data_IF_554283671994
#
_entry.id   IF_554283671994
#
_cell.length_a   1.000
_cell.length_b   1.000
_cell.length_c   1.000
_cell.angle_alpha   90.00
_cell.angle_beta   90.00
_cell.angle_gamma   90.00
#
_symmetry.space_group_name_H-M   'P 1'
#
loop_
_entity.id
_entity.type
_entity.pdbx_description
1 polymer ?
#
# COMPACT_ATOMS: atom_id res chain seq x y z
N UNK A 1 -15.83 -19.61 0.69
CA UNK A 1 -14.50 -18.43 2.00
C UNK A 1 -13.50 -19.37 2.19
N UNK A 2 -12.19 -18.98 1.53
CA UNK A 2 -11.28 -19.76 2.76
C UNK A 2 -11.05 -18.55 3.42
N UNK A 3 -10.31 -19.70 5.18
CA UNK A 3 -9.47 -18.72 6.15
C UNK A 3 -8.66 -19.09 6.54
N UNK A 4 -7.71 -18.30 7.04
CA UNK A 4 -6.33 -18.82 7.41
C UNK A 4 -5.77 -17.71 8.59
N UNK A 5 -5.27 -18.27 9.51
CA UNK A 5 -5.18 -17.50 10.85
C UNK A 5 -3.58 -17.11 10.75
N UNK A 6 -2.90 -15.56 11.00
CA UNK A 6 -1.70 -15.14 10.89
C UNK A 6 -1.31 -14.86 12.62
N UNK A 7 -0.36 -15.20 12.93
CA UNK A 7 0.14 -14.39 13.90
C UNK A 7 0.42 -13.38 14.29
N UNK A 8 -0.30 -12.11 14.47
CA UNK A 8 0.06 -10.81 14.76
C UNK A 8 2.22 -11.06 15.89
N UNK A 9 2.55 -9.78 15.18
CA UNK A 9 4.31 -9.48 16.10
C UNK A 9 4.30 -7.83 16.28
N UNK A 10 5.03 -8.28 17.50
CA UNK A 10 5.06 -6.72 17.83
C UNK A 10 6.21 -5.72 16.64
N UNK A 11 6.47 -6.25 16.08
CA UNK A 11 7.58 -6.01 14.82
C UNK A 11 6.40 -5.60 13.58
N UNK A 12 5.12 -5.90 13.57
CA UNK A 12 4.14 -5.55 12.53
C UNK A 12 4.03 -3.70 13.05
N UNK A 13 4.32 -3.58 14.26
CA UNK A 13 3.31 -1.99 14.57
C UNK A 13 4.29 -0.65 14.14
N UNK A 14 3.62 0.13 13.40
CA UNK A 14 3.80 1.52 13.28
C UNK A 14 4.55 2.13 14.52
N UNK A 15 4.81 4.26 14.11
CA UNK A 15 4.81 4.73 15.75
C UNK A 15 3.73 5.24 16.60
N UNK A 16 2.74 4.44 15.47
CA UNK A 16 1.07 5.02 16.14
C UNK A 16 0.74 3.96 16.72
N UNK A 17 1.47 3.06 17.36
CA UNK A 17 0.90 1.74 17.78
C UNK A 17 0.15 1.17 17.31
N UNK A 18 0.06 0.78 15.55
CA UNK A 18 -1.08 0.47 15.11
C UNK A 18 -0.26 -0.24 13.85
N UNK A 19 -0.75 -1.55 13.81
CA UNK A 19 -0.23 -2.34 13.10
C UNK A 19 -0.05 -1.70 11.28
N UNK A 20 1.48 -1.22 10.95
CA UNK A 20 1.57 -0.74 9.89
C UNK A 20 0.87 -1.04 8.26
N UNK A 21 0.49 -0.07 7.89
CA UNK A 21 -0.55 -0.02 6.38
C UNK A 21 0.19 -1.18 5.82
N UNK A 22 1.56 -1.31 5.06
CA UNK A 22 2.13 -2.40 4.29
C UNK A 22 2.33 -4.18 5.18
N UNK A 23 1.71 -4.42 6.55
CA UNK A 23 1.66 -5.41 7.04
C UNK A 23 0.56 -5.87 7.16
N UNK A 24 -0.57 -5.52 6.25
CA UNK A 24 -2.04 -5.52 6.19
C UNK A 24 -1.68 -6.63 4.62
N UNK A 25 -0.86 -5.88 3.52
CA UNK A 25 -0.69 -6.95 2.52
C UNK A 25 0.11 -8.23 2.69
N UNK A 26 1.35 -8.14 3.92
CA UNK A 26 2.02 -9.32 4.52
C UNK A 26 0.88 -10.58 4.71
N UNK A 27 -0.20 -9.76 5.50
CA UNK A 27 -1.31 -10.68 6.25
C UNK A 27 -1.72 -11.41 4.79
N UNK A 28 -2.47 -10.14 4.16
CA UNK A 28 -2.65 -11.34 2.82
C UNK A 28 -2.28 -11.79 2.22
N UNK A 29 -0.53 -11.71 1.73
CA UNK A 29 -0.26 -12.70 1.33
C UNK A 29 -0.11 -13.87 2.09
N UNK A 30 0.40 -14.12 3.19
CA UNK A 30 -0.17 -15.46 3.96
C UNK A 30 -1.27 -15.98 3.39
N UNK A 31 -2.33 -15.47 3.54
CA UNK A 31 -3.49 -15.39 3.01
C UNK A 31 -3.76 -16.16 1.90
N UNK A 32 -3.10 -15.68 0.91
CA UNK A 32 -3.21 -16.07 -0.44
C UNK A 32 -2.47 -17.33 -0.62
N UNK A 33 -1.04 -17.25 0.15
CA UNK A 33 -0.45 -19.05 -0.07
C UNK A 33 -0.92 -20.34 0.47
N UNK A 34 -1.69 -19.92 1.34
CA UNK A 34 -2.88 -20.76 2.35
C UNK A 34 -3.61 -21.45 1.12
N UNK A 35 -4.61 -20.04 0.43
CA UNK A 35 -5.44 -20.69 -0.44
C UNK A 35 -4.75 -21.40 -1.65
N UNK A 36 -3.24 -21.15 -1.96
CA UNK A 36 -2.54 -21.70 -3.35
C UNK A 36 -2.59 -23.18 -2.67
N UNK A 37 -1.23 -23.21 -1.48
CA UNK A 37 -1.54 -24.97 -0.96
C UNK A 37 -2.80 -25.81 -0.57
N UNK A 38 -3.95 -25.14 -0.34
CA UNK A 38 -4.87 -25.66 0.14
C UNK A 38 -6.30 -26.06 -1.52
N UNK A 39 -5.46 -25.35 -2.93
CA UNK A 39 -5.96 -25.58 -3.88
C UNK A 39 -7.28 -24.63 -4.47
N UNK A 40 -7.52 -23.68 -2.87
CA UNK A 40 -8.60 -22.79 -3.51
C UNK A 40 -7.89 -21.45 -4.43
N UNK A 41 -7.09 -21.75 -4.57
CA UNK A 41 -6.15 -20.65 -5.45
C UNK A 41 -5.07 -21.45 -6.51
N UNK A 42 -5.13 -21.07 -8.30
CA UNK A 42 -4.43 -21.71 -8.68
C UNK A 42 -2.66 -21.28 -8.55
N UNK A 43 -1.75 -22.11 -8.31
CA UNK A 43 -0.62 -21.97 -8.54
C UNK A 43 0.16 -20.53 -9.90
N UNK A 44 1.34 -20.10 -9.30
CA UNK A 44 1.88 -19.44 -10.57
C UNK A 44 1.00 -18.15 -10.97
N UNK A 45 -0.40 -17.65 -10.30
CA UNK A 45 -0.76 -16.35 -10.85
C UNK A 45 0.29 -15.25 -10.54
N UNK A 46 0.09 -14.08 -10.69
CA UNK A 46 0.82 -13.23 -10.89
C UNK A 46 0.01 -11.99 -10.62
N UNK A 47 0.04 -10.89 -9.67
CA UNK A 47 -0.78 -9.99 -9.41
C UNK A 47 -0.24 -9.01 -10.18
N UNK A 48 -1.27 -8.16 -11.03
CA UNK A 48 -1.79 -6.94 -11.87
C UNK A 48 -1.37 -5.96 -11.39
N UNK A 49 -2.68 -5.80 -10.22
CA UNK A 49 -2.82 -4.73 -9.42
C UNK A 49 -3.48 -5.26 -8.04
N UNK A 50 -2.88 -4.25 -7.13
CA UNK A 50 -3.43 -4.72 -5.40
C UNK A 50 -3.94 -3.07 -5.00
N UNK A 51 -4.40 -3.22 -4.29
CA UNK A 51 -5.72 -2.40 -3.66
C UNK A 51 -6.54 -2.59 -2.25
N UNK A 52 -5.66 -1.98 -1.37
CA UNK A 52 -5.63 -1.92 0.00
C UNK A 52 -6.90 -0.71 0.49
N UNK A 53 -8.33 -1.60 1.19
CA UNK A 53 -8.80 -0.56 1.37
C UNK A 53 -8.34 -0.55 3.34
N UNK A 54 -8.45 0.36 3.75
CA UNK A 54 -8.36 0.52 5.18
C UNK A 54 -9.62 1.49 5.75
N UNK A 55 -10.18 0.31 6.99
CA UNK A 55 -11.24 0.38 7.59
C UNK A 55 -11.42 0.97 9.14
N UNK A 56 -10.47 0.38 9.95
CA UNK A 56 -10.10 1.21 11.23
C UNK A 56 -8.46 0.58 11.46
N UNK A 57 -8.01 1.43 12.43
CA UNK A 57 -6.27 1.05 12.90
C UNK A 57 -6.45 -0.02 13.35
N UNK A 58 -5.85 -1.77 13.27
CA UNK A 58 -5.59 -2.56 14.19
C UNK A 58 -4.45 -2.30 14.82
N UNK A 59 -4.78 -2.73 16.18
CA UNK A 59 -3.66 -3.06 17.45
C UNK A 59 -3.02 -4.14 17.55
N UNK A 60 -2.16 -4.63 18.23
CA UNK A 60 -1.61 -5.74 18.48
C UNK A 60 -2.13 -6.26 19.54
N UNK A 61 -2.32 -7.69 19.18
CA UNK A 61 -3.64 -8.63 20.41
C UNK A 61 -2.72 -9.78 20.69
N UNK A 62 -3.29 -10.84 21.31
CA UNK A 62 -2.98 -12.26 21.61
C UNK A 62 -3.66 -12.90 20.50
N UNK A 63 -4.81 -12.48 19.73
CA UNK A 63 -5.65 -13.10 19.21
C UNK A 63 -4.63 -13.50 17.42
N UNK A 64 -4.76 -14.19 16.75
CA UNK A 64 -4.11 -14.02 15.47
C UNK A 64 -5.23 -13.35 14.82
N UNK A 65 -4.77 -12.61 13.33
CA UNK A 65 -5.58 -12.25 12.58
C UNK A 65 -6.14 -13.24 11.75
N UNK A 66 -7.38 -12.85 11.27
CA UNK A 66 -7.90 -14.01 10.45
C UNK A 66 -8.21 -13.41 9.07
N UNK A 67 -7.53 -14.07 8.11
CA UNK A 67 -7.88 -13.78 6.52
C UNK A 67 -8.42 -14.60 5.57
N UNK A 68 -9.91 -13.96 5.66
CA UNK A 68 -11.03 -14.39 4.92
C UNK A 68 -10.56 -14.36 3.24
N UNK A 69 -10.63 -15.38 2.33
CA UNK A 69 -10.59 -15.09 1.07
C UNK A 69 -11.24 -15.71 -0.02
N UNK A 70 -11.59 -14.79 -1.18
CA UNK A 70 -12.56 -15.70 -2.13
C UNK A 70 -11.62 -15.02 -3.32
N UNK A 71 -12.33 -16.20 -4.52
CA UNK A 71 -12.00 -15.81 -5.73
C UNK A 71 -12.97 -15.73 -6.39
N UNK A 72 -12.82 -14.23 -7.47
CA UNK A 72 -14.28 -14.15 -8.30
C UNK A 72 -13.24 -13.48 -9.56
N UNK A 73 -13.81 -14.44 -10.05
CA UNK A 73 -12.94 -14.18 -11.62
C UNK A 73 -11.32 -14.47 -11.61
N UNK A 74 -11.07 -12.86 -12.32
CA UNK A 74 -9.81 -12.60 -11.68
C UNK A 74 -9.16 -12.12 -10.18
N UNK A 75 -9.89 -11.77 -9.72
CA UNK A 75 -9.50 -11.05 -8.28
C UNK A 75 -9.66 -12.08 -7.11
N UNK A 76 -8.28 -11.66 -6.88
CA UNK A 76 -9.11 -12.53 -4.86
C UNK A 76 -9.30 -11.35 -4.15
N UNK A 77 -10.37 -11.82 -3.17
CA UNK A 77 -10.68 -10.77 -2.42
C UNK A 77 -10.28 -11.03 -1.09
N UNK A 78 -9.66 -10.41 -0.15
CA UNK A 78 -9.30 -10.65 1.33
C UNK A 78 -9.95 -9.71 2.41
N UNK A 79 -10.66 -10.58 3.38
CA UNK A 79 -11.26 -9.62 4.57
C UNK A 79 -9.75 -9.81 5.41
N UNK A 80 -8.89 -8.56 6.27
CA UNK A 80 -8.30 -8.55 7.18
C UNK A 80 -8.98 -8.53 8.43
N UNK A 81 -9.31 -9.53 9.66
CA UNK A 81 -10.63 -9.20 10.66
C UNK A 81 -9.74 -10.01 11.68
N UNK A 82 -10.67 -9.37 12.74
CA UNK A 82 -10.16 -10.55 13.90
C UNK A 82 -11.67 -11.05 14.27
N UNK A 83 -12.14 -12.21 15.14
CA UNK A 83 -13.06 -13.04 15.54
C UNK A 83 -13.25 -12.34 16.99
N UNK A 84 -14.34 -12.04 17.47
CA UNK A 84 -14.34 -11.84 19.15
C UNK A 84 -15.99 -11.77 18.99
N UNK A 85 -16.06 -12.12 20.73
CA UNK A 85 -17.28 -12.35 21.21
C UNK A 85 -18.82 -11.80 20.59
N UNK A 86 -18.53 -10.39 20.07
CA UNK A 86 -19.62 -9.84 19.43
C UNK A 86 -18.98 -9.83 17.85
N UNK A 87 -19.09 -10.82 17.36
CA UNK A 87 -18.93 -11.46 15.88
C UNK A 87 -17.27 -10.82 15.17
N UNK A 88 -17.47 -11.01 13.82
CA UNK A 88 -16.31 -10.43 13.50
C UNK A 88 -16.18 -9.11 13.04
N UNK A 89 -14.65 -8.61 13.42
CA UNK A 89 -14.28 -6.86 12.90
C UNK A 89 -13.44 -7.23 11.67
N UNK A 90 -13.65 -6.21 10.91
CA UNK A 90 -12.72 -6.35 9.40
C UNK A 90 -12.03 -5.13 9.62
N UNK A 91 -10.77 -5.21 9.56
CA UNK A 91 -10.08 -4.16 9.57
C UNK A 91 -9.49 -3.29 7.86
N UNK A 92 -9.11 -4.42 7.08
CA UNK A 92 -9.02 -3.66 5.83
C UNK A 92 -9.65 -5.15 4.90
N UNK A 93 -9.71 -4.46 3.66
CA UNK A 93 -10.43 -5.13 2.77
C UNK A 93 -9.19 -5.08 1.34
N UNK A 94 -8.45 -6.03 0.95
CA UNK A 94 -7.79 -6.06 0.29
C UNK A 94 -8.09 -6.84 -1.16
N UNK A 95 -7.79 -6.36 -2.11
CA UNK A 95 -8.40 -7.05 -3.62
C UNK A 95 -7.18 -6.92 -4.70
N UNK A 96 -6.55 -8.11 -5.02
CA UNK A 96 -5.48 -8.51 -5.83
C UNK A 96 -6.10 -9.01 -7.17
N UNK A 97 -5.80 -8.51 -8.13
CA UNK A 97 -6.17 -9.13 -9.41
C UNK A 97 -5.06 -9.34 -10.17
N UNK A 98 -5.11 -10.49 -10.63
CA UNK A 98 -4.37 -11.83 -11.17
C UNK A 98 -4.20 -11.27 -13.05
N UNK A 99 -2.96 -11.61 -13.35
CA UNK A 99 -3.24 -11.41 -15.20
C UNK A 99 -2.22 -11.00 -15.70
N UNK A 100 -1.74 -10.59 -17.00
CA UNK A 100 -0.77 -10.18 -17.45
C UNK A 100 -0.34 -8.33 -17.46
N UNK A 101 0.54 -8.38 -16.99
CA UNK A 101 0.96 -6.88 -16.80
C UNK A 101 0.97 -5.89 -18.11
N UNK A 102 0.92 -4.45 -17.92
CA UNK A 102 0.91 -3.96 -18.91
C UNK A 102 1.98 -3.26 -19.23
N UNK A 103 2.53 -2.50 -20.03
CA UNK A 103 4.02 -1.09 -19.80
C UNK A 103 2.67 -0.23 -19.52
N UNK A 104 3.57 0.74 -19.12
CA UNK A 104 3.74 2.12 -18.83
C UNK A 104 4.52 3.70 -19.04
N UNK A 105 4.74 4.16 -19.43
CA UNK A 105 5.14 5.12 -20.10
C UNK A 105 5.73 6.11 -18.28
N UNK A 106 6.96 6.72 -17.99
CA UNK A 106 6.83 7.71 -17.35
C UNK A 106 6.76 8.98 -17.25
N UNK A 107 5.77 9.51 -16.88
CA UNK A 107 5.54 10.81 -16.29
C UNK A 107 6.39 11.55 -16.68
N UNK A 108 6.52 12.66 -17.79
CA UNK A 108 7.71 13.45 -18.38
C UNK A 108 7.64 14.42 -17.10
N UNK A 109 6.94 15.27 -16.69
CA UNK A 109 6.83 17.10 -16.32
C UNK A 109 7.27 16.50 -14.55
N UNK A 110 7.16 15.31 -14.07
CA UNK A 110 7.27 14.97 -12.61
C UNK A 110 8.73 14.87 -12.18
N UNK A 111 9.18 15.72 -10.77
CA UNK A 111 10.36 15.97 -10.61
C UNK A 111 10.65 14.00 -9.72
N UNK A 112 12.03 13.59 -9.96
CA UNK A 112 12.43 12.26 -9.35
C UNK A 112 13.07 12.36 -8.38
N UNK A 113 13.19 11.15 -7.69
CA UNK A 113 13.76 11.21 -6.39
C UNK A 113 14.88 10.00 -6.45
N UNK A 114 15.92 9.43 -6.22
CA UNK A 114 16.83 8.49 -6.05
C UNK A 114 16.12 7.72 -4.89
N UNK A 115 15.49 6.27 -5.31
CA UNK A 115 15.15 4.33 -4.71
C UNK A 115 16.36 3.62 -4.83
N UNK A 116 17.22 3.45 -3.67
CA UNK A 116 18.05 2.07 -3.71
C UNK A 116 17.30 0.87 -3.23
N UNK A 117 17.60 0.12 -3.74
CA UNK A 117 17.34 -1.37 -3.64
C UNK A 117 18.32 -2.17 -2.60
N UNK A 118 17.52 -3.03 -1.30
CA UNK A 118 18.42 -4.00 -0.73
C UNK A 118 18.81 -4.91 -0.96
N UNK A 119 19.43 -5.97 -0.99
CA UNK A 119 19.26 -6.96 -1.51
C UNK A 119 18.21 -8.02 -0.72
N UNK A 120 17.83 -7.82 0.70
CA UNK A 120 16.76 -8.22 1.38
C UNK A 120 15.43 -7.51 0.88
N UNK A 121 15.63 -6.81 -0.04
CA UNK A 121 14.33 -6.33 -0.43
C UNK A 121 13.38 -7.54 -1.44
N UNK A 122 14.48 -8.46 -2.12
CA UNK A 122 14.39 -9.54 -2.89
C UNK A 122 13.73 -10.83 -2.67
N UNK A 123 12.52 -11.66 -3.06
CA UNK A 123 12.94 -12.85 -3.16
C UNK A 123 13.43 -13.55 -3.85
N UNK A 124 13.49 -14.70 -3.28
CA UNK A 124 14.41 -16.43 -4.12
C UNK A 124 14.75 -16.25 -5.55
N UNK A 125 13.61 -15.67 -5.97
CA UNK A 125 13.60 -15.57 -7.46
C UNK A 125 14.64 -14.19 -8.07
N UNK A 126 14.78 -13.66 -6.94
CA UNK A 126 15.15 -11.96 -7.60
C UNK A 126 14.45 -10.76 -7.69
N UNK A 127 13.25 -11.24 -7.50
CA UNK A 127 12.28 -9.65 -7.96
C UNK A 127 11.54 -9.50 -6.52
N UNK A 128 11.47 -8.33 -6.38
CA UNK A 128 10.94 -7.42 -5.04
C UNK A 128 9.31 -8.22 -5.27
N UNK A 129 9.21 -8.62 -3.51
CA UNK A 129 7.75 -9.13 -3.49
C UNK A 129 6.91 -7.90 -4.19
N UNK A 130 5.28 -8.43 -3.68
CA UNK A 130 4.36 -7.39 -3.56
C UNK A 130 4.44 -6.38 -2.74
N UNK A 131 4.34 -7.29 -1.44
CA UNK A 131 4.56 -6.17 -0.07
C UNK A 131 5.61 -5.32 -0.48
N UNK A 132 6.77 -5.34 -0.82
CA UNK A 132 8.14 -5.08 -0.82
C UNK A 132 7.75 -4.03 -1.48
N UNK A 133 7.07 -4.25 -2.75
CA UNK A 133 6.77 -2.73 -3.67
C UNK A 133 5.60 -1.61 -3.09
N UNK A 134 4.96 -2.27 -1.90
CA UNK A 134 4.06 -1.36 -1.18
C UNK A 134 4.89 -0.60 -0.06
N UNK A 135 5.77 -1.22 0.29
CA UNK A 135 6.98 -0.53 1.52
C UNK A 135 7.81 0.44 0.59
N UNK A 136 7.98 0.19 -0.63
CA UNK A 136 8.85 1.36 -1.83
C UNK A 136 7.87 2.46 -2.09
N UNK A 137 6.47 2.28 -1.95
CA UNK A 137 6.01 3.32 -2.24
C UNK A 137 5.15 4.23 -1.21
N UNK A 138 5.62 3.71 0.40
CA UNK A 138 5.43 3.94 1.31
C UNK A 138 6.57 4.87 1.96
N UNK A 139 7.51 4.39 1.35
CA UNK A 139 9.11 5.43 1.50
C UNK A 139 8.78 6.37 0.22
N UNK A 140 8.88 6.24 -0.86
CA UNK A 140 8.33 7.28 -2.17
C UNK A 140 7.12 8.70 -1.10
N UNK A 141 6.23 8.03 -0.85
CA UNK A 141 5.19 9.09 -0.46
C UNK A 141 5.82 9.60 0.73
N UNK A 142 6.48 9.41 2.08
CA UNK A 142 7.27 10.08 3.05
C UNK A 142 7.94 11.00 2.74
N UNK A 143 8.95 10.45 1.80
CA UNK A 143 10.29 11.27 0.98
C UNK A 143 9.48 12.68 0.22
N UNK A 144 8.78 11.96 -0.72
CA UNK A 144 7.77 13.05 -1.59
C UNK A 144 7.05 14.40 -0.63
N UNK A 145 6.35 13.94 0.62
CA UNK A 145 5.30 14.43 1.45
C UNK A 145 6.37 15.31 2.14
N UNK A 146 7.46 15.13 2.98
CA UNK A 146 8.67 15.84 3.73
C UNK A 146 8.91 16.83 2.53
N UNK A 147 8.89 16.64 1.08
CA UNK A 147 9.76 17.64 0.84
C UNK A 147 8.73 18.66 -0.29
N UNK A 148 7.94 18.30 -0.17
CA UNK A 148 6.88 19.31 -1.09
C UNK A 148 5.95 19.99 0.18
N UNK A 149 5.75 19.72 1.57
CA UNK A 149 4.48 20.13 2.46
C UNK A 149 5.36 20.56 3.54
N UNK A 150 5.93 21.82 3.61
CA UNK A 150 6.93 22.23 4.37
C UNK A 150 5.99 22.42 5.91
N UNK A 151 5.03 22.44 6.08
CA UNK A 151 3.98 23.10 6.72
C UNK A 151 2.80 21.86 7.20
N UNK A 152 2.87 20.84 6.56
CA UNK A 152 2.03 19.35 7.00
C UNK A 152 2.96 18.48 7.06
N UNK A 153 3.36 18.33 8.46
CA UNK A 153 4.19 17.56 9.28
C UNK A 153 3.64 15.92 8.83
N UNK A 154 4.27 14.98 9.06
CA UNK A 154 4.21 13.19 9.26
C UNK A 154 3.37 13.23 9.75
N UNK A 155 1.90 12.34 10.08
CA UNK A 155 1.14 12.10 11.16
C UNK A 155 0.35 12.88 11.07
N UNK A 156 -0.13 13.97 10.18
CA UNK A 156 -1.20 14.59 9.78
C UNK A 156 -1.85 13.41 9.09
N UNK A 157 -1.58 12.75 8.21
CA UNK A 157 -2.85 11.98 7.45
C UNK A 157 -2.51 10.48 7.43
N UNK A 158 -3.88 9.89 7.47
CA UNK A 158 -3.27 8.04 7.25
C UNK A 158 -3.88 8.02 6.19
N UNK A 159 -3.79 6.65 5.65
CA UNK A 159 -4.14 6.14 4.26
C UNK A 159 -5.34 5.75 4.60
N UNK A 160 -6.27 6.32 3.80
CA UNK A 160 -7.59 5.40 3.34
C UNK A 160 -7.66 4.66 2.64
N UNK A 161 -7.08 4.17 1.43
CA UNK A 161 -6.92 3.76 0.33
C UNK A 161 -5.81 3.37 -0.42
N UNK A 162 -5.40 2.35 -0.77
CA UNK A 162 -3.54 2.06 -1.63
C UNK A 162 -3.83 1.18 -2.41
N UNK A 163 -3.88 1.27 -3.72
CA UNK A 163 -3.55 0.89 -5.17
C UNK A 163 -2.48 1.00 -5.70
N UNK A 164 -1.23 -0.26 -6.11
CA UNK A 164 -0.72 -1.01 -6.82
C UNK A 164 -0.92 -1.35 -8.20
N UNK A 165 -0.14 -1.04 -9.04
CA UNK A 165 0.12 -1.73 -10.17
C UNK A 165 0.91 -2.16 -10.59
N UNK A 166 1.32 -3.34 -10.48
CA UNK A 166 2.72 -3.62 -11.41
C UNK A 166 2.58 -4.01 -12.66
N UNK A 167 3.86 -3.27 -13.41
CA UNK A 167 4.17 -3.18 -15.20
C UNK A 167 5.07 -4.06 -15.45
N UNK A 168 6.07 -4.33 -14.20
CA UNK A 168 6.92 -4.94 -14.89
C UNK A 168 7.71 -5.59 -13.16
N UNK A 169 8.65 -6.33 -13.15
CA UNK A 169 9.32 -7.30 -12.24
C UNK A 169 10.78 -6.42 -11.77
N UNK A 170 10.60 -6.10 -10.39
CA UNK A 170 11.15 -4.78 -9.44
C UNK A 170 12.78 -5.95 -9.48
N UNK A 171 13.90 -6.20 -10.04
CA UNK A 171 15.14 -6.35 -9.58
C UNK A 171 16.24 -5.74 -9.17
N UNK A 172 17.32 -6.35 -8.91
CA UNK A 172 17.77 -5.59 -7.67
C UNK A 172 18.64 -5.16 -8.87
N UNK A 173 19.46 -4.08 -8.93
CA UNK A 173 20.13 -3.48 -9.66
C UNK A 173 21.00 -2.71 -8.50
N UNK A 174 22.58 -2.06 -8.93
CA UNK A 174 23.24 -1.19 -8.20
C UNK A 174 23.17 0.16 -8.23
N UNK A 175 22.74 0.68 -9.41
CA UNK A 175 21.80 1.93 -9.68
C UNK A 175 20.40 2.17 -9.11
N UNK A 176 20.32 3.22 -8.39
CA UNK A 176 19.22 3.50 -8.07
C UNK A 176 17.55 3.68 -8.98
N UNK A 177 16.70 2.87 -8.62
CA UNK A 177 15.33 3.13 -9.14
C UNK A 177 14.94 4.97 -9.09
N UNK A 178 14.13 5.27 -9.91
CA UNK A 178 14.00 6.56 -9.92
C UNK A 178 12.54 7.19 -9.47
N UNK A 179 12.23 7.62 -7.94
CA UNK A 179 10.69 7.66 -7.49
C UNK A 179 10.08 9.09 -8.20
N UNK A 180 9.05 9.13 -8.28
CA UNK A 180 8.06 10.39 -8.52
C UNK A 180 6.72 10.62 -7.90
N UNK A 181 6.24 11.40 -7.49
CA UNK A 181 5.26 11.69 -7.18
C UNK A 181 4.40 12.98 -6.85
N UNK A 182 2.73 12.83 -7.11
CA UNK A 182 2.56 14.19 -7.18
C UNK A 182 0.72 14.06 -6.36
N UNK A 183 0.52 15.01 -6.49
CA UNK A 183 -1.05 15.31 -6.06
C UNK A 183 -2.01 15.20 -7.44
N UNK A 184 -3.07 13.96 -7.18
CA UNK A 184 -3.47 14.40 -8.96
C UNK A 184 -5.36 14.81 -8.37
N UNK A 185 -5.42 14.96 -7.45
CA UNK A 185 -7.09 15.68 -6.12
C UNK A 185 -7.12 15.92 -5.32
N UNK A 186 -7.42 16.75 -5.04
CA UNK A 186 -7.94 17.51 -3.09
C UNK A 186 -9.26 17.54 -3.29
N UNK A 187 -9.76 17.17 -2.06
CA UNK A 187 -11.24 17.18 -1.54
C UNK A 187 -11.52 17.82 -0.38
N UNK A 188 -12.38 17.66 0.31
CA UNK A 188 -12.20 18.87 1.61
C UNK A 188 -11.81 18.36 2.91
N UNK A 189 -11.21 16.80 2.74
CA UNK A 189 -10.52 15.95 4.09
C UNK A 189 -9.68 14.99 3.65
N UNK A 190 -8.99 14.91 2.26
CA UNK A 190 -8.55 13.50 1.71
C UNK A 190 -8.10 14.21 0.64
N UNK A 191 -6.76 13.91 -0.10
CA UNK A 191 -6.57 14.20 -1.42
C UNK A 191 -5.70 12.57 -1.80
N UNK A 192 -6.13 12.69 -3.41
CA UNK A 192 -4.99 11.13 -4.11
C UNK A 192 -3.72 11.80 -4.49
N UNK A 193 -2.48 11.02 -3.96
CA UNK A 193 -1.29 11.06 -4.61
C UNK A 193 -1.04 9.89 -5.49
N UNK A 194 -0.23 10.62 -6.56
CA UNK A 194 0.20 9.48 -7.54
C UNK A 194 1.72 9.24 -7.08
N UNK A 195 2.15 8.00 -7.57
CA UNK A 195 3.70 7.81 -7.92
C UNK A 195 3.65 6.35 -8.49
N UNK A 196 5.18 6.93 -9.28
CA UNK A 196 5.62 5.92 -10.07
C UNK A 196 6.90 5.54 -9.52
N UNK A 197 7.41 4.29 -10.02
CA UNK A 197 8.91 3.14 -10.14
C UNK A 197 9.15 3.47 -11.31
N UNK A 198 10.55 3.80 -11.63
CA UNK A 198 10.89 3.31 -12.90
C UNK A 198 12.47 3.24 -12.77
N UNK A 199 13.15 2.69 -14.01
CA UNK A 199 14.29 2.41 -13.83
C UNK A 199 14.94 3.64 -14.88
N UNK A 200 14.17 4.16 -15.17
CA UNK A 200 14.30 4.94 -16.25
C UNK A 200 14.07 4.79 -18.03
N UNK A 201 13.92 3.51 -18.13
CA UNK A 201 13.40 2.65 -19.54
C UNK A 201 12.17 3.27 -19.44
N UNK A 202 11.34 2.66 -18.27
CA UNK A 202 9.72 2.78 -18.15
C UNK A 202 9.31 2.65 -16.96
N UNK A 203 8.47 2.51 -16.35
CA UNK A 203 7.38 2.41 -15.28
C UNK A 203 7.44 1.04 -14.87
N UNK A 204 7.81 0.64 -13.69
CA UNK A 204 7.83 -1.32 -13.00
C UNK A 204 6.53 -0.86 -12.24
N UNK A 205 6.88 0.00 -11.50
CA UNK A 205 5.26 -0.20 -10.83
C UNK A 205 4.72 1.60 -10.67
N UNK A 206 3.19 1.19 -10.59
CA UNK A 206 3.05 3.20 -10.20
C UNK A 206 1.82 2.63 -9.04
N UNK A 207 1.81 3.90 -8.48
CA UNK A 207 0.97 3.66 -7.27
C UNK A 207 -0.59 4.94 -7.34
N UNK A 208 -1.87 4.66 -6.46
CA UNK A 208 -2.65 5.54 -6.17
C UNK A 208 -2.85 5.74 -4.63
N UNK A 209 -2.63 6.40 -4.00
CA UNK A 209 -2.94 6.36 -2.70
C UNK A 209 -4.00 7.28 -2.24
N UNK A 210 -5.28 7.34 -1.28
CA UNK A 210 -5.54 8.37 -1.14
C UNK A 210 -5.09 8.43 0.49
N UNK A 211 -5.16 9.81 0.61
CA UNK A 211 -4.34 9.83 2.02
C UNK A 211 -5.86 11.51 2.70
N UNK A 212 -5.80 10.59 4.13
CA UNK A 212 -6.69 11.36 4.75
C UNK A 212 -6.61 12.17 5.48
N UNK A 213 -6.55 13.15 5.89
CA UNK A 213 -6.49 14.50 6.93
C UNK A 213 -6.84 13.70 8.31
N UNK A 214 -6.11 13.64 9.42
CA UNK A 214 -6.21 13.11 10.45
C UNK A 214 -5.56 14.25 11.70
N UNK A 215 -6.37 14.23 12.77
CA UNK A 215 -5.80 14.75 14.16
C UNK A 215 -5.29 13.61 14.94
N UNK A 216 -4.16 14.00 15.20
CA UNK A 216 -3.56 13.00 16.34
C UNK A 216 -3.90 12.92 17.61
N UNK A 217 -4.39 14.10 18.22
CA UNK A 217 -4.90 14.04 19.34
C UNK A 217 -6.29 13.61 19.73
N UNK A 218 -7.06 14.18 19.03
CA UNK A 218 -8.31 13.38 19.49
C UNK A 218 -8.39 11.88 18.19
N UNK A 219 -7.66 11.70 17.55
CA UNK A 219 -7.69 10.57 16.63
C UNK A 219 -8.86 9.86 15.61
N UNK A 220 -9.33 11.17 15.15
CA UNK A 220 -10.46 11.59 14.03
C UNK A 220 -9.81 11.75 13.23
N UNK A 221 -10.65 11.56 11.97
CA UNK A 221 -10.63 12.27 10.75
C UNK A 221 -10.82 13.96 10.54
N UNK A 222 -9.76 14.31 10.04
CA UNK A 222 -9.43 16.02 10.24
C UNK A 222 -10.07 16.36 8.61
N UNK A 223 -11.14 17.66 8.43
CA UNK A 223 -11.06 18.12 7.19
C UNK A 223 -9.83 19.39 7.27
N UNK A 224 -9.65 19.38 5.52
CA UNK A 224 -8.57 20.66 5.36
C UNK A 224 -9.33 21.92 5.73
N UNK A 225 -8.35 23.31 6.23
CA UNK A 225 -8.49 24.46 6.23
C UNK A 225 -8.71 24.96 4.71
N UNK A 226 -9.09 26.33 4.04
CA UNK A 226 -8.85 26.74 3.01
C UNK A 226 -7.19 26.56 2.71
N UNK A 227 -6.40 27.35 3.77
CA UNK A 227 -4.76 27.44 3.42
C UNK A 227 -4.19 26.05 3.20
N UNK A 228 -4.49 24.77 3.99
CA UNK A 228 -4.08 23.52 3.66
C UNK A 228 -4.26 23.21 2.39
N UNK A 229 -6.03 23.36 1.79
CA UNK A 229 -6.14 22.99 0.52
C UNK A 229 -5.72 23.55 -0.82
N UNK A 230 -5.53 24.84 -0.43
CA UNK A 230 -5.06 25.49 -1.59
C UNK A 230 -3.62 25.36 -1.77
N UNK A 231 -1.99 25.03 -0.81
CA UNK A 231 -1.26 24.65 -1.06
C UNK A 231 -1.04 22.79 -1.43
N UNK A 232 -2.37 22.36 -1.03
CA UNK A 232 -2.08 20.77 -1.87
C UNK A 232 -2.95 21.08 -3.18
N UNK A 233 -3.32 22.24 -3.51
CA UNK A 233 -3.94 22.09 -5.14
C UNK A 233 -2.72 22.46 -5.88
N UNK A 234 -2.22 23.50 -5.13
CA UNK A 234 -0.99 24.00 -5.83
C UNK A 234 0.53 22.90 -6.43
N UNK A 235 0.22 21.76 -5.66
CA UNK A 235 1.07 20.68 -5.99
C UNK A 235 0.13 19.80 -6.98
N UNK A 236 -0.34 19.94 -7.83
CA UNK A 236 -1.35 19.15 -8.72
C UNK A 236 -0.25 19.95 -10.15
N UNK A 237 0.40 18.83 -10.90
CA UNK A 237 1.33 19.42 -11.81
C UNK A 237 0.31 20.07 -13.16
#
# INVERSE_FOLDING_TARGET
>A
VHEHLVPMRWADLDSLQHVNNVVYLAYAAEGRAAMVADGALAPGLTPVTMTVRFLRPLRLGRRPVLVAGTVDGDDVVQQIALDGEAGRTVFAEVTTTMGRRAAADVHPDVATLPMSLRRDDLDADGAATATKVFELFQETRVLHISSLLATMRPGRFVVGTSSVTFRDDIRWRPEPLRTSAWISRVGNGSFEMRSELSDGTGVLADSTTTLVGFDPASQTAKTFDDAERDQLRSLIP
#
